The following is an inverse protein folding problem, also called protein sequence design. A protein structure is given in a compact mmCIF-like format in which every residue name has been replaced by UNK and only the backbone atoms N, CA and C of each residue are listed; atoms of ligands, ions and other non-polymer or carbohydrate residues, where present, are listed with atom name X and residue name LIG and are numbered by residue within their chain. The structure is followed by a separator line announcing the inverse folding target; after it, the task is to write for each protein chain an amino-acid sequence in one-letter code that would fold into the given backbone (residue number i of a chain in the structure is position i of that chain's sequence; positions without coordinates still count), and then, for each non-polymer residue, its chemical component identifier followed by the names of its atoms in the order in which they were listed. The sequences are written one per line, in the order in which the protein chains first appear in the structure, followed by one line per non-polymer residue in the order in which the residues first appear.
data_IF_044639406922
#
_entry.id   IF_044639406922
#
_cell.length_a   1.000
_cell.length_b   1.000
_cell.length_c   1.000
_cell.angle_alpha   90.00
_cell.angle_beta   90.00
_cell.angle_gamma   90.00
#
_symmetry.space_group_name_H-M   'P 1'
#
loop_
_entity.id
_entity.type
_entity.pdbx_description
1 polymer ?
#
# COMPACT_ATOMS: atom_id res chain seq x y z
N UNK A 1 -16.44 -11.98 -8.22
CA UNK A 1 -16.08 -12.76 -6.90
C UNK A 1 -16.42 -13.84 -6.88
N UNK A 2 -17.64 -14.30 -6.94
CA UNK A 2 -18.65 -15.45 -6.34
C UNK A 2 -17.78 -16.20 -8.21
N UNK A 3 -18.19 -15.51 -8.96
CA UNK A 3 -17.48 -16.44 -10.42
C UNK A 3 -15.99 -16.86 -10.41
N UNK A 4 -15.36 -16.23 -10.26
CA UNK A 4 -13.87 -16.78 -9.89
C UNK A 4 -13.58 -17.50 -8.74
N UNK A 5 -14.09 -17.44 -7.77
CA UNK A 5 -13.79 -18.81 -6.62
C UNK A 5 -14.83 -19.64 -7.51
N UNK A 6 -15.63 -19.74 -8.45
CA UNK A 6 -16.09 -20.84 -8.80
C UNK A 6 -14.97 -21.94 -9.84
N UNK A 7 -14.59 -20.55 -10.46
CA UNK A 7 -13.50 -21.28 -11.29
C UNK A 7 -12.47 -21.91 -10.80
N UNK A 8 -11.90 -21.30 -9.71
CA UNK A 8 -10.45 -22.10 -8.76
C UNK A 8 -11.23 -21.22 -7.44
N UNK A 9 -11.66 -22.79 -6.65
CA UNK A 9 -11.87 -22.70 -5.29
C UNK A 9 -10.55 -22.27 -4.06
N UNK A 10 -9.51 -22.62 -4.84
CA UNK A 10 -8.48 -22.72 -3.67
C UNK A 10 -7.52 -20.95 -4.38
N UNK A 11 -7.66 -20.47 -5.44
CA UNK A 11 -7.21 -19.16 -5.52
C UNK A 11 -7.48 -17.99 -4.34
N UNK A 12 -6.78 -17.03 -4.29
CA UNK A 12 -7.27 -15.82 -2.92
C UNK A 12 -7.05 -14.62 -3.82
N UNK A 13 -8.51 -14.26 -3.66
CA UNK A 13 -9.17 -13.30 -4.36
C UNK A 13 -9.04 -12.05 -3.88
N UNK A 14 -8.22 -11.33 -4.68
CA UNK A 14 -8.02 -9.93 -4.06
C UNK A 14 -8.88 -8.67 -5.11
N UNK A 15 -9.43 -7.82 -4.44
CA UNK A 15 -9.65 -6.35 -5.18
C UNK A 15 -9.36 -5.58 -4.96
N UNK A 16 -9.03 -4.54 -5.62
CA UNK A 16 -8.24 -3.63 -5.50
C UNK A 16 -9.46 -2.01 -5.08
N UNK A 17 -8.98 -1.02 -4.62
CA UNK A 17 -10.20 -0.25 -4.29
C UNK A 17 -9.06 1.10 -4.45
N UNK A 18 -9.62 2.39 -4.90
CA UNK A 18 -8.67 3.23 -4.67
C UNK A 18 -9.14 3.98 -3.49
N UNK A 19 -8.10 4.86 -2.70
CA UNK A 19 -8.02 5.67 -1.38
C UNK A 19 -8.83 6.70 -2.14
N UNK A 20 -10.39 6.64 -1.64
CA UNK A 20 -11.12 7.88 -1.54
C UNK A 20 -11.79 8.30 -0.21
N UNK A 21 -12.95 9.13 -0.11
CA UNK A 21 -13.82 9.21 0.87
C UNK A 21 -14.88 7.96 0.51
N UNK A 22 -15.85 7.21 1.64
CA UNK A 22 -16.53 6.49 1.50
C UNK A 22 -15.70 4.71 1.19
N UNK A 23 -14.72 4.76 0.89
CA UNK A 23 -13.79 3.65 0.22
C UNK A 23 -13.81 2.55 1.79
N UNK A 24 -14.29 2.89 2.67
CA UNK A 24 -14.73 1.74 3.52
C UNK A 24 -16.28 0.82 3.62
N UNK A 25 -16.94 1.63 2.79
CA UNK A 25 -18.24 1.25 2.95
C UNK A 25 -17.89 0.00 1.35
N UNK A 26 -17.55 0.29 0.63
CA UNK A 26 -17.42 -0.49 -0.72
C UNK A 26 -16.22 -1.63 -0.01
N UNK A 27 -15.41 -1.58 1.07
CA UNK A 27 -14.31 -2.92 1.44
C UNK A 27 -15.67 -3.81 2.00
N UNK A 28 -16.19 -2.77 2.90
CA UNK A 28 -17.37 -4.22 3.78
C UNK A 28 -18.07 -4.39 2.83
N UNK A 29 -18.93 -4.21 1.53
CA UNK A 29 -19.58 -4.75 0.62
C UNK A 29 -18.29 -6.19 0.04
N UNK A 30 -17.19 -5.46 -0.51
CA UNK A 30 -15.99 -6.89 -0.88
C UNK A 30 -15.95 -7.42 -0.13
N UNK A 31 -15.62 -7.61 1.17
CA UNK A 31 -15.58 -8.21 1.94
C UNK A 31 -17.07 -9.17 2.01
N UNK A 32 -18.16 -8.65 2.73
CA UNK A 32 -19.24 -9.45 1.94
C UNK A 32 -19.48 -10.35 1.33
N UNK A 33 -18.77 -9.92 0.16
CA UNK A 33 -19.32 -10.91 -1.18
C UNK A 33 -17.94 -11.64 -1.31
N UNK A 34 -16.69 -12.36 -0.18
CA UNK A 34 -15.84 -13.13 -0.07
C UNK A 34 -14.84 -12.72 -0.55
N UNK A 35 -14.28 -11.48 -0.50
CA UNK A 35 -12.86 -11.32 -1.28
C UNK A 35 -12.05 -11.91 -0.03
N UNK A 36 -10.91 -12.60 -0.31
CA UNK A 36 -10.36 -13.21 0.78
C UNK A 36 -8.89 -11.72 0.68
N UNK A 37 -8.04 -10.93 0.18
CA UNK A 37 -7.63 -9.83 -0.01
C UNK A 37 -8.63 -8.37 -0.66
N UNK A 38 -8.26 -7.13 0.40
CA UNK A 38 -8.39 -6.01 -0.16
C UNK A 38 -7.42 -4.61 -0.31
N UNK A 39 -6.96 -4.98 -1.37
CA UNK A 39 -6.07 -3.72 -1.70
C UNK A 39 -6.27 -2.32 -1.88
N UNK A 40 -6.14 -1.31 -1.43
CA UNK A 40 -6.39 0.30 -0.56
C UNK A 40 -4.84 0.63 -1.41
N UNK A 41 -5.34 1.47 -2.40
CA UNK A 41 -4.25 2.12 -3.44
C UNK A 41 -4.52 3.51 -3.32
N UNK A 42 -2.92 4.17 -3.02
CA UNK A 42 -3.05 5.34 -2.37
C UNK A 42 -2.79 6.52 -4.34
N UNK A 43 -3.48 7.40 -4.13
CA UNK A 43 -3.63 8.41 -5.21
C UNK A 43 -2.48 8.18 -6.42
N UNK A 44 -0.85 7.91 -6.15
CA UNK A 44 0.11 7.33 -6.43
C UNK A 44 0.24 5.76 -6.82
N UNK A 45 -0.90 5.10 -6.87
CA UNK A 45 -0.85 3.80 -7.24
C UNK A 45 -1.20 3.95 -8.71
N UNK A 46 -1.32 2.15 -9.60
CA UNK A 46 -1.93 2.37 -10.60
C UNK A 46 -0.66 2.08 -11.37
N UNK A 47 -0.38 3.09 -12.81
CA UNK A 47 -0.01 2.55 -13.85
C UNK A 47 1.27 3.88 -13.78
N UNK A 48 2.39 3.38 -13.80
CA UNK A 48 3.41 4.47 -13.77
C UNK A 48 3.81 5.05 -15.15
N UNK A 49 3.18 5.16 -16.06
CA UNK A 49 2.39 5.69 -17.33
C UNK A 49 1.23 7.19 -17.20
N UNK A 50 0.77 6.94 -15.69
CA UNK A 50 -0.35 7.68 -16.02
C UNK A 50 0.44 8.86 -15.60
N UNK A 51 -0.84 9.61 -16.54
CA UNK A 51 -0.79 11.31 -16.87
C UNK A 51 -0.65 11.66 -15.34
N UNK A 52 -0.30 13.16 -15.39
CA UNK A 52 0.53 13.93 -13.74
C UNK A 52 -1.20 14.21 -13.69
N UNK A 53 -2.36 14.62 -14.44
CA UNK A 53 -3.52 14.94 -13.95
C UNK A 53 -4.23 14.03 -13.47
N UNK A 54 -4.12 12.55 -13.57
CA UNK A 54 -4.55 11.55 -13.13
C UNK A 54 -3.96 11.47 -11.67
N UNK A 55 -2.73 11.45 -11.59
CA UNK A 55 -2.13 11.08 -10.31
C UNK A 55 -2.31 12.37 -9.54
N UNK A 56 -2.80 13.48 -9.87
CA UNK A 56 -3.02 14.29 -9.08
C UNK A 56 -4.60 14.65 -8.52
N UNK A 57 -5.50 14.33 -9.01
CA UNK A 57 -6.64 14.56 -9.00
C UNK A 57 -7.95 13.33 -9.16
N UNK A 58 -6.89 11.90 -8.68
CA UNK A 58 -7.94 10.83 -9.15
C UNK A 58 -7.23 9.64 -7.66
N UNK A 59 -7.90 10.27 -6.61
CA UNK A 59 -7.67 9.20 -5.17
C UNK A 59 -6.91 10.17 -3.96
N UNK A 60 -7.19 9.47 -2.93
CA UNK A 60 -6.53 10.59 -1.79
C UNK A 60 -5.05 10.23 -1.50
N UNK A 61 -4.39 9.96 -0.79
CA UNK A 61 -3.43 9.50 0.51
C UNK A 61 -3.73 7.88 0.68
N UNK A 62 -2.84 7.11 0.42
CA UNK A 62 -3.11 5.44 1.26
C UNK A 62 -3.54 5.57 2.33
N UNK A 63 -3.20 6.33 3.25
CA UNK A 63 -2.97 6.56 4.87
C UNK A 63 -4.63 6.93 5.06
N UNK A 64 -5.10 7.60 4.53
CA UNK A 64 -6.79 7.89 4.51
C UNK A 64 -7.37 6.75 4.30
N UNK A 65 -7.72 6.31 3.06
CA UNK A 65 -8.13 5.65 2.72
C UNK A 65 -8.31 3.55 3.46
N UNK A 66 -6.67 3.73 3.39
CA UNK A 66 -6.84 2.51 4.65
C UNK A 66 -7.05 2.50 6.20
N UNK A 67 -6.97 3.56 6.57
CA UNK A 67 -7.71 4.04 8.14
C UNK A 67 -9.27 3.55 8.17
N UNK A 68 -9.69 4.72 7.24
CA UNK A 68 -11.48 4.51 6.75
C UNK A 68 -11.53 2.82 6.59
N UNK A 69 -11.35 2.41 5.66
CA UNK A 69 -11.23 1.07 5.68
C UNK A 69 -11.06 -0.03 6.54
N UNK A 70 -10.05 -0.44 6.90
CA UNK A 70 -9.71 -0.65 8.11
C UNK A 70 -10.75 -1.00 9.40
N UNK A 71 -10.98 0.80 10.02
CA UNK A 71 -12.11 1.40 10.92
C UNK A 71 -13.60 0.66 10.71
N UNK A 72 -13.75 0.81 9.29
CA UNK A 72 -14.92 0.33 9.08
C UNK A 72 -15.40 -1.58 9.00
N UNK A 73 -13.96 -2.27 8.63
CA UNK A 73 -14.66 -3.19 8.55
C UNK A 73 -14.50 -3.58 10.24
N UNK A 74 -13.90 -2.78 10.89
CA UNK A 74 -13.75 -3.44 12.54
C UNK A 74 -15.12 -3.51 12.91
N UNK A 75 -15.89 -2.26 12.55
CA UNK A 75 -17.34 -1.84 13.03
C UNK A 75 -18.13 -2.76 12.27
N UNK A 76 -17.96 -3.34 11.28
CA UNK A 76 -19.27 -4.46 10.92
C UNK A 76 -18.56 -5.75 11.01
N UNK A 77 -17.97 -6.23 11.94
CA UNK A 77 -17.13 -7.40 12.38
C UNK A 77 -16.71 -8.34 10.82
N UNK A 78 -16.10 -7.47 9.64
CA UNK A 78 -15.52 -7.78 8.73
C UNK A 78 -14.32 -8.00 8.64
N UNK A 79 -13.43 -7.65 9.67
CA UNK A 79 -12.50 -7.58 9.77
C UNK A 79 -11.64 -8.79 9.88
N UNK A 80 -11.73 -9.79 10.35
CA UNK A 80 -11.21 -10.80 10.34
C UNK A 80 -11.31 -11.58 8.99
N UNK A 81 -12.40 -11.37 8.47
CA UNK A 81 -12.32 -12.31 7.12
C UNK A 81 -11.68 -11.70 6.07
N UNK A 82 -10.73 -11.10 6.11
CA UNK A 82 -10.02 -10.39 4.45
C UNK A 82 -8.56 -9.92 5.52
N UNK A 83 -7.46 -9.95 4.37
CA UNK A 83 -5.94 -9.50 4.94
C UNK A 83 -5.99 -8.00 3.97
N UNK A 84 -5.66 -6.81 4.47
CA UNK A 84 -5.73 -5.26 4.22
C UNK A 84 -4.67 -5.70 3.28
N UNK A 85 -4.44 -4.65 1.75
CA UNK A 85 -2.74 -4.78 1.56
C UNK A 85 -3.01 -3.51 1.30
N UNK A 86 -1.85 -2.53 0.91
CA UNK A 86 -2.12 -1.05 0.34
C UNK A 86 -0.89 -1.01 -0.46
N UNK A 87 -0.88 0.27 -1.23
CA UNK A 87 0.35 0.62 -2.46
C UNK A 87 0.07 2.18 -2.38
N UNK A 88 0.78 2.87 -3.20
CA UNK A 88 0.69 4.07 -3.39
C UNK A 88 2.00 4.43 -3.36
N UNK A 89 2.97 4.12 -3.63
CA UNK A 89 4.46 4.42 -3.39
C UNK A 89 5.04 4.28 -2.27
N UNK A 90 4.82 3.33 -1.51
CA UNK A 90 5.71 3.08 -0.54
C UNK A 90 6.99 2.78 -0.52
N UNK A 91 7.95 3.56 0.00
CA UNK A 91 9.58 3.37 -0.86
C UNK A 91 10.25 3.08 0.68
N UNK A 92 10.07 3.23 1.91
CA UNK A 92 11.06 2.91 3.45
C UNK A 92 10.13 2.14 3.99
N UNK A 93 10.78 1.04 5.18
CA UNK A 93 10.71 0.07 6.14
C UNK A 93 9.61 1.26 7.44
N UNK A 94 9.55 2.79 7.38
CA UNK A 94 9.20 3.53 8.41
C UNK A 94 7.62 4.23 7.40
N UNK A 95 7.59 4.02 6.14
CA UNK A 95 6.28 3.66 5.06
C UNK A 95 5.50 2.99 5.86
N UNK A 96 6.10 1.32 5.32
CA UNK A 96 5.52 0.04 6.07
C UNK A 96 5.10 -0.31 7.72
N UNK A 97 5.80 0.57 8.15
CA UNK A 97 5.33 1.07 10.28
C UNK A 97 4.19 1.26 10.54
N UNK A 98 4.20 2.58 9.17
CA UNK A 98 3.22 3.70 9.74
C UNK A 98 1.80 2.75 8.90
N UNK A 99 1.87 2.11 8.05
CA UNK A 99 0.81 1.66 7.17
C UNK A 99 0.46 0.21 7.83
N UNK A 100 0.67 -1.05 8.37
CA UNK A 100 0.82 -1.56 9.61
C UNK A 100 0.28 -1.16 10.54
N UNK A 101 0.82 -0.17 11.26
CA UNK A 101 0.10 0.88 12.12
C UNK A 101 -1.73 1.32 12.02
N UNK A 102 -1.49 1.60 10.88
CA UNK A 102 -2.86 1.64 10.63
C UNK A 102 -3.84 0.34 9.39
N UNK A 103 -3.67 -0.22 9.74
CA UNK A 103 -3.98 -1.60 9.70
C UNK A 103 -4.26 -2.50 8.38
N UNK A 104 -2.52 -2.17 7.20
CA UNK A 104 -2.10 -3.27 6.59
C UNK A 104 -1.56 -4.07 6.96
N UNK A 105 -1.80 -5.59 6.23
CA UNK A 105 -1.01 -6.89 7.14
C UNK A 105 -0.07 -7.12 5.41
N UNK A 106 -0.12 -7.02 4.27
CA UNK A 106 0.33 -7.22 2.98
C UNK A 106 0.76 -5.56 2.12
N UNK A 107 1.87 -5.18 1.52
CA UNK A 107 2.14 -4.21 1.44
C UNK A 107 2.30 -4.49 -0.44
N UNK A 108 2.03 -3.65 -1.53
CA UNK A 108 2.29 -3.30 -3.01
C UNK A 108 3.76 -2.79 -3.15
N UNK A 109 4.62 -2.58 -3.92
CA UNK A 109 5.21 -2.48 -4.47
C UNK A 109 5.56 -1.89 -5.99
N UNK A 110 5.92 -0.67 -6.39
CA UNK A 110 6.00 -0.42 -7.51
C UNK A 110 6.86 0.26 -8.17
N UNK A 111 7.80 1.67 -7.70
CA UNK A 111 8.15 2.34 -7.90
C UNK A 111 9.60 2.44 -7.20
N UNK A 112 9.50 1.64 -5.85
CA UNK A 112 10.60 1.22 -5.32
C UNK A 112 11.47 0.15 -6.14
N UNK A 113 10.59 -1.09 -6.61
CA UNK A 113 11.90 -1.55 -6.98
C UNK A 113 12.18 -0.91 -8.67
N UNK A 114 11.33 -0.57 -9.20
CA UNK A 114 11.65 0.39 -10.60
C UNK A 114 12.78 1.22 -10.84
N UNK A 115 12.59 2.04 -9.39
CA UNK A 115 13.85 3.19 -9.10
C UNK A 115 15.44 2.33 -9.19
N UNK A 116 15.24 1.24 -8.00
CA UNK A 116 16.35 -0.10 -7.56
C UNK A 116 16.78 -0.64 -9.30
N UNK A 117 16.11 -0.55 -10.24
CA UNK A 117 16.81 -1.19 -11.61
C UNK A 117 16.98 0.07 -12.71
N UNK A 118 17.02 1.08 -11.79
CA UNK A 118 17.53 2.58 -12.84
C UNK A 118 16.19 3.34 -13.71
N UNK A 119 15.27 2.66 -13.23
CA UNK A 119 13.83 3.95 -13.94
C UNK A 119 14.18 5.06 -13.26
N UNK A 120 14.10 5.90 -14.80
CA UNK A 120 14.53 7.44 -14.19
C UNK A 120 12.91 8.23 -14.25
N UNK A 121 12.24 7.86 -13.76
CA UNK A 121 10.78 8.14 -13.45
C UNK A 121 9.91 8.98 -14.88
N UNK A 122 10.82 8.78 -16.32
CA UNK A 122 10.29 9.79 -17.35
C UNK A 122 8.75 9.65 -18.02
N UNK A 123 7.97 8.65 -17.20
CA UNK A 123 6.51 7.92 -17.41
C UNK A 123 6.49 7.90 -18.84
N UNK A 124 7.08 7.37 -20.11
CA UNK A 124 7.17 7.16 -21.50
C UNK A 124 7.18 6.05 -21.95
N UNK A 125 6.51 4.79 -20.56
CA UNK A 125 6.52 3.27 -20.30
C UNK A 125 5.26 3.30 -21.39
N UNK A 126 3.92 3.97 -22.17
CA UNK A 126 3.21 3.33 -22.97
C UNK A 126 3.72 3.68 -24.37
N UNK A 127 4.97 4.08 -24.63
CA UNK A 127 5.49 4.98 -25.88
C UNK A 127 6.51 4.02 -26.40
N UNK A 128 6.51 2.39 -26.22
CA UNK A 128 7.73 1.88 -26.09
C UNK A 128 9.54 2.76 -26.42
N UNK A 129 9.39 4.10 -25.49
CA UNK A 129 10.83 4.96 -25.28
C UNK A 129 11.73 4.97 -24.59
N UNK A 130 11.53 4.39 -23.38
CA UNK A 130 12.16 4.35 -22.40
C UNK A 130 13.53 4.16 -22.51
N UNK A 131 13.68 5.54 -21.98
CA UNK A 131 15.53 5.44 -22.22
C UNK A 131 16.45 4.99 -21.53
N UNK A 132 16.10 4.45 -20.68
CA UNK A 132 16.82 3.48 -19.70
C UNK A 132 16.72 1.83 -19.61
N UNK A 133 15.71 1.56 -21.11
CA UNK A 133 15.27 0.10 -21.51
C UNK A 133 14.69 -0.74 -20.02
N UNK A 134 14.43 -0.03 -19.26
CA UNK A 134 13.21 -0.99 -18.07
C UNK A 134 11.82 -1.03 -18.13
N UNK A 135 11.14 -0.48 -19.77
CA UNK A 135 9.95 -0.47 -20.14
C UNK A 135 10.09 -0.38 -21.31
N UNK A 136 10.36 -0.89 -22.21
CA UNK A 136 10.68 -1.24 -23.87
C UNK A 136 10.66 -2.55 -24.66
N UNK A 137 10.13 -2.97 -25.21
CA UNK A 137 10.47 -4.15 -26.20
C UNK A 137 11.45 -3.69 -27.44
N UNK A 138 11.89 -2.09 -27.86
CA UNK A 138 12.64 -2.11 -28.77
C UNK A 138 14.56 -2.43 -28.33
N UNK A 139 14.77 -3.27 -28.93
CA UNK A 139 16.18 -4.00 -29.17
C UNK A 139 16.91 -3.25 -28.73
N UNK A 140 17.14 -1.73 -29.08
CA UNK A 140 18.28 -1.12 -29.09
C UNK A 140 17.94 -0.48 -27.54
N UNK A 141 17.54 0.16 -27.69
CA UNK A 141 17.11 0.74 -25.68
C UNK A 141 16.90 -0.47 -24.57
N UNK A 142 16.61 -1.78 -24.66
CA UNK A 142 16.78 -2.39 -24.12
C UNK A 142 18.05 -3.43 -23.80
N UNK A 143 19.02 -2.66 -24.68
CA UNK A 143 20.87 -3.28 -24.18
C UNK A 143 21.22 -1.71 -23.13
N UNK A 144 20.47 -1.22 -22.71
CA UNK A 144 20.87 0.08 -21.72
C UNK A 144 20.35 -0.03 -20.34
N UNK A 145 19.52 -1.48 -20.43
CA UNK A 145 19.23 -2.24 -18.86
C UNK A 145 20.24 -2.35 -18.49
N UNK A 146 20.44 -1.81 -17.19
CA UNK A 146 21.53 -1.98 -15.90
C UNK A 146 21.30 -2.99 -14.78
N UNK A 147 19.84 -3.12 -14.41
CA UNK A 147 19.61 -3.56 -13.44
C UNK A 147 19.46 -5.15 -13.61
N UNK A 148 19.62 -5.24 -12.00
CA UNK A 148 20.44 -6.69 -11.54
C UNK A 148 19.36 -6.67 -10.83
N UNK A 149 18.52 -8.34 -10.39
CA UNK A 149 17.88 -9.03 -9.38
C UNK A 149 18.62 -8.60 -7.72
N UNK A 150 19.89 -8.87 -7.91
CA UNK A 150 20.53 -8.55 -6.54
C UNK A 150 20.02 -7.10 -6.05
N UNK A 151 20.06 -6.07 -6.62
CA UNK A 151 19.62 -4.56 -6.57
C UNK A 151 18.20 -4.77 -5.89
N UNK A 152 17.28 -5.16 -6.30
CA UNK A 152 15.98 -5.63 -5.91
C UNK A 152 15.74 -6.65 -4.68
N UNK A 153 16.51 -7.55 -4.67
CA UNK A 153 16.66 -8.19 -3.46
C UNK A 153 17.17 -7.28 -2.24
N UNK A 154 18.44 -6.81 -2.37
CA UNK A 154 18.79 -6.27 -1.13
C UNK A 154 18.26 -4.97 -1.00
N UNK A 155 17.45 -4.32 -1.87
CA UNK A 155 16.44 -2.92 -1.72
C UNK A 155 15.15 -3.74 -0.68
N UNK A 156 14.46 -4.65 -0.87
CA UNK A 156 13.91 -5.42 -0.19
C UNK A 156 14.57 -5.78 1.14
N UNK A 157 15.76 -6.71 1.89
CA UNK A 157 15.91 -6.84 2.64
C UNK A 157 16.56 -5.27 3.61
N UNK A 158 16.70 -4.30 3.15
CA UNK A 158 16.98 -3.26 3.73
C UNK A 158 15.53 -2.79 4.47
N UNK A 159 14.73 -2.43 3.44
CA UNK A 159 13.04 -2.20 3.77
C UNK A 159 12.48 -3.07 4.89
N UNK A 160 13.09 -4.07 4.78
CA UNK A 160 12.81 -5.32 6.21
C UNK A 160 13.55 -5.55 7.19
N UNK A 161 14.67 -4.51 7.15
CA UNK A 161 15.90 -4.19 8.76
C UNK A 161 15.10 -3.20 8.96
N UNK A 162 14.98 -2.17 8.48
CA UNK A 162 14.16 -0.96 8.70
C UNK A 162 13.17 -0.95 9.49
N UNK A 163 12.36 -1.72 9.15
CA UNK A 163 10.96 -2.04 9.77
C UNK A 163 11.15 -2.98 10.74
N UNK A 164 12.14 -3.87 10.90
CA UNK A 164 12.43 -4.30 11.92
C UNK A 164 12.93 -3.62 13.59
N UNK A 165 13.51 -2.30 12.87
CA UNK A 165 14.31 -1.32 13.83
C UNK A 165 13.29 -0.64 14.37
N UNK A 166 12.22 -0.09 13.49
CA UNK A 166 10.96 0.69 13.86
C UNK A 166 10.02 -0.19 15.06
N UNK A 167 10.28 -1.69 14.65
CA UNK A 167 9.12 -2.61 15.73
C UNK A 167 10.34 -2.48 16.79
N UNK A 168 11.23 -3.23 16.55
CA UNK A 168 12.59 -3.06 18.16
C UNK A 168 12.21 -2.01 18.97
N UNK A 169 12.26 -0.59 18.51
CA UNK A 169 11.86 0.79 18.96
C UNK A 169 10.26 0.86 19.45
N UNK A 170 9.50 0.28 19.07
CA UNK A 170 8.04 0.23 19.83
C UNK A 170 7.69 -0.93 20.68
N UNK A 171 9.01 -1.65 20.76
CA UNK A 171 8.80 -2.65 21.59
C UNK A 171 7.71 -4.29 21.12
N UNK A 172 7.68 -3.95 20.27
CA UNK A 172 6.89 -5.13 19.49
C UNK A 172 7.82 -6.28 18.32
N UNK A 173 7.39 -7.52 19.03
CA UNK A 173 7.86 -8.54 18.29
C UNK A 173 7.59 -9.06 16.86
N UNK A 174 6.00 -8.85 16.47
CA UNK A 174 5.61 -9.22 15.61
C UNK A 174 4.78 -8.35 14.11
N UNK A 175 4.76 -8.43 13.33
CA UNK A 175 3.91 -7.56 12.22
C UNK A 175 2.62 -7.72 12.96
N UNK A 176 2.39 -8.76 13.06
CA UNK A 176 0.48 -8.87 13.35
C UNK A 176 0.45 -8.42 15.16
N UNK A 177 1.34 -7.93 16.00
CA UNK A 177 1.35 -7.13 16.62
C UNK A 177 1.16 -5.55 16.85
N UNK A 178 1.61 -5.33 15.70
CA UNK A 178 1.95 -3.91 15.55
C UNK A 178 0.40 -3.15 14.06
N UNK A 179 -0.04 -4.64 14.20
CA UNK A 179 -1.45 -4.07 12.84
C UNK A 179 -2.08 -3.33 14.30
N UNK A 180 -2.89 -1.94 13.24
CA UNK A 180 -4.00 -1.33 13.80
C UNK A 180 -4.00 -0.64 15.22
N UNK A 181 -1.97 -0.71 15.46
CA UNK A 181 -1.68 0.30 16.44
C UNK A 181 -1.77 1.18 16.71
N UNK A 182 -2.46 2.60 15.85
CA UNK A 182 -2.81 3.73 15.61
C UNK A 182 -2.86 4.79 17.39
N UNK A 183 -2.39 3.92 18.37
CA UNK A 183 -1.99 4.37 19.72
C UNK A 183 -0.60 4.89 19.75
N UNK A 184 0.43 3.92 18.80
CA UNK A 184 1.65 4.32 18.90
C UNK A 184 2.11 5.49 17.66
N UNK A 185 0.39 5.98 17.10
CA UNK A 185 0.89 6.73 16.32
C UNK A 185 0.93 8.45 16.91
N UNK A 186 1.66 9.50 16.75
CA UNK A 186 0.81 10.75 17.00
C UNK A 186 1.68 12.07 15.83
N UNK A 187 0.65 12.96 15.56
CA UNK A 187 1.09 13.90 14.57
C UNK A 187 2.17 14.51 14.94
N UNK A 188 2.92 15.06 13.90
CA UNK A 188 3.84 15.67 13.89
C UNK A 188 3.63 17.30 13.83
N UNK A 189 4.62 18.17 14.50
CA UNK A 189 4.58 19.56 14.57
C UNK A 189 3.95 20.06 13.51
N UNK A 190 4.48 19.70 12.16
CA UNK A 190 4.08 20.74 11.40
C UNK A 190 2.73 20.07 10.80
N UNK A 191 1.91 18.92 11.24
CA UNK A 191 0.49 18.84 10.93
C UNK A 191 -0.34 20.11 11.85
N UNK A 192 0.42 20.16 13.01
CA UNK A 192 -0.16 20.94 13.88
C UNK A 192 -0.45 22.97 13.57
N UNK A 193 0.62 22.82 12.57
CA UNK A 193 1.21 24.05 11.77
C UNK A 193 0.30 24.17 10.44
N UNK A 194 -0.05 23.37 9.81
CA UNK A 194 -0.73 23.40 8.93
C UNK A 194 -2.15 23.19 9.16
N UNK A 195 -2.80 23.24 10.59
CA UNK A 195 -4.63 22.66 10.91
C UNK A 195 -4.92 21.69 10.87
N UNK A 196 -3.81 20.28 10.05
CA UNK A 196 -5.01 19.55 9.50
C UNK A 196 -4.52 18.44 10.35
N UNK A 197 -5.99 18.10 11.08
CA UNK A 197 -7.04 17.18 11.31
C UNK A 197 -6.77 15.77 11.11
N UNK A 198 -5.62 15.20 12.32
CA UNK A 198 -5.98 13.58 11.74
C UNK A 198 -6.13 12.56 12.80
N UNK A 199 -7.44 13.50 14.07
CA UNK A 199 -7.81 12.59 15.18
C UNK A 199 -9.02 11.47 14.56
N UNK A 200 -9.68 11.15 13.23
CA UNK A 200 -10.44 10.83 12.87
C UNK A 200 -9.41 9.40 12.16
N UNK A 201 -8.31 9.65 11.51
CA UNK A 201 -7.07 8.54 11.41
C UNK A 201 -6.62 7.95 12.76
N UNK A 202 -6.49 8.93 13.76
CA UNK A 202 -5.80 8.26 14.89
C UNK A 202 -6.01 8.18 16.45
N UNK A 203 -7.95 8.41 16.16
CA UNK A 203 -8.92 8.34 17.41
C UNK A 203 -9.44 6.79 17.24
N UNK A 204 -8.99 5.98 16.80
CA UNK A 204 -9.79 4.70 16.91
C UNK A 204 -8.95 4.02 18.10
N UNK A 205 -9.79 3.32 18.72
CA UNK A 205 -8.73 2.62 20.17
C UNK A 205 -8.73 1.12 19.57
N UNK A 206 -7.80 0.86 19.68
CA UNK A 206 -6.91 -0.49 19.48
C UNK A 206 -7.89 -1.50 20.19
N UNK A 207 -8.23 -2.27 20.06
CA UNK A 207 -8.93 -3.42 20.48
C UNK A 207 -8.19 -4.41 19.76
N UNK A 208 -7.88 -5.87 20.60
CA UNK A 208 -6.57 -7.18 20.52
C UNK A 208 -7.80 -7.69 19.66
N UNK A 209 -9.04 -8.11 20.90
CA UNK A 209 -9.97 -8.93 20.28
C UNK A 209 -10.88 -8.72 18.84
N UNK A 210 -10.85 -7.61 18.25
CA UNK A 210 -11.00 -7.00 17.08
C UNK A 210 -10.31 -7.61 15.47
N UNK A 211 -9.38 -7.51 15.92
CA UNK A 211 -8.23 -8.02 14.97
C UNK A 211 -9.03 -8.95 13.84
#
# INVERSE_FOLDING_TARGET
IYDLKNANKEARISVKLVSEAGVGTVAAGVAKAGAGVILISGYDGGTGAAPKNSVYNAGLPWELGLAEAHQTLIMNDLRSRVVIETDGKLMTGRDLAIATLLGAEEFGFATAPLVTMGCVMMRVCNLDTCPVGVATQNPELRKKFAGKPEYVINFMKFIAQELREYMAKLGVATVDELVGRTDLLKPNAKAAEKHVDLSRILGYKYDPAQK
#
